data_IF_922138297294
#
_entry.id   IF_922138297294
#
_cell.length_a   1.000
_cell.length_b   1.000
_cell.length_c   1.000
_cell.angle_alpha   90.00
_cell.angle_beta   90.00
_cell.angle_gamma   90.00
#
_symmetry.space_group_name_H-M   'P 1'
#
loop_
_entity.id
_entity.type
_entity.pdbx_description
1 polymer ?
#
# COMPACT_ATOMS: atom_id res chain seq x y z
N UNK A 1 -4.73 -15.68 0.01
CA UNK A 1 -4.58 -16.68 1.14
C UNK A 1 -4.51 -17.76 0.54
N UNK A 2 -2.99 -18.29 1.50
CA UNK A 2 -2.81 -19.82 1.45
C UNK A 2 -4.00 -20.79 1.44
N UNK A 3 -3.91 -21.88 0.45
CA UNK A 3 -4.48 -22.51 1.03
C UNK A 3 -4.72 -23.22 2.27
N UNK A 4 -3.12 -23.57 2.92
CA UNK A 4 -2.87 -23.93 4.64
C UNK A 4 -3.75 -23.20 5.37
N UNK A 5 -4.21 -21.87 5.39
CA UNK A 5 -5.06 -21.57 6.43
C UNK A 5 -6.43 -21.61 6.18
N UNK A 6 -7.11 -21.98 5.07
CA UNK A 6 -8.74 -22.31 5.01
C UNK A 6 -9.13 -23.48 4.88
N UNK A 7 -7.60 -24.38 4.68
CA UNK A 7 -8.29 -25.95 4.93
C UNK A 7 -7.43 -26.29 5.95
N UNK A 8 -6.37 -26.30 6.29
CA UNK A 8 -5.99 -27.32 7.53
C UNK A 8 -6.36 -26.34 9.07
N UNK A 9 -6.99 -25.09 8.57
CA UNK A 9 -7.08 -24.46 10.36
C UNK A 9 -8.73 -23.75 9.98
N UNK A 10 -8.79 -23.75 8.97
CA UNK A 10 -10.38 -23.19 8.93
C UNK A 10 -10.58 -21.50 8.95
N UNK A 11 -9.42 -20.88 9.31
CA UNK A 11 -9.36 -19.46 9.58
C UNK A 11 -9.66 -18.52 7.72
N UNK A 12 -10.91 -18.38 8.21
CA UNK A 12 -11.25 -17.36 6.69
C UNK A 12 -10.58 -16.02 6.96
N UNK A 13 -10.74 -15.00 5.54
CA UNK A 13 -10.28 -14.23 5.09
C UNK A 13 -10.76 -12.96 6.76
N UNK A 14 -12.01 -13.15 6.79
CA UNK A 14 -12.65 -12.07 7.63
C UNK A 14 -12.07 -12.25 8.89
N UNK A 15 -11.79 -13.33 9.25
CA UNK A 15 -11.38 -13.65 10.74
C UNK A 15 -9.50 -12.88 10.67
N UNK A 16 -9.28 -13.10 10.15
CA UNK A 16 -7.43 -13.09 9.39
C UNK A 16 -7.76 -11.29 9.60
N UNK A 17 -8.76 -10.86 9.00
CA UNK A 17 -8.53 -9.07 8.64
C UNK A 17 -9.29 -8.58 9.84
N UNK A 18 -10.30 -8.99 10.67
CA UNK A 18 -10.76 -8.63 12.00
C UNK A 18 -9.28 -8.97 13.11
N UNK A 19 -8.78 -9.90 13.10
CA UNK A 19 -7.89 -10.47 14.12
C UNK A 19 -6.42 -9.14 13.60
N UNK A 20 -6.17 -8.99 12.62
CA UNK A 20 -5.08 -7.77 12.41
C UNK A 20 -5.71 -6.49 12.93
N UNK A 21 -6.68 -6.30 12.52
CA UNK A 21 -7.07 -4.73 12.40
C UNK A 21 -7.15 -4.52 14.67
N UNK A 22 -7.73 -5.84 15.08
CA UNK A 22 -7.52 -5.80 17.01
C UNK A 22 -6.58 -5.84 16.90
N UNK A 23 -5.40 -6.48 16.59
CA UNK A 23 -3.95 -6.92 16.90
C UNK A 23 -3.28 -4.69 16.69
N UNK A 24 -3.82 -4.04 15.54
CA UNK A 24 -3.27 -2.80 15.00
C UNK A 24 -2.55 -2.06 16.36
N UNK A 25 -4.12 -1.80 17.10
CA UNK A 25 -3.51 -1.13 18.49
C UNK A 25 -2.20 -0.51 19.21
N UNK A 26 -2.08 -2.48 19.99
CA UNK A 26 -1.57 -2.79 20.69
C UNK A 26 0.08 -2.72 19.90
N UNK A 27 0.00 -3.18 18.61
CA UNK A 27 1.51 -3.27 17.64
C UNK A 27 1.59 -1.94 17.64
N UNK A 28 0.48 -0.65 17.43
CA UNK A 28 1.15 0.78 17.10
C UNK A 28 1.70 1.51 18.59
N UNK A 29 0.99 1.16 19.75
CA UNK A 29 1.40 1.43 21.23
C UNK A 29 3.07 0.77 21.25
N UNK A 30 3.03 -0.62 21.26
CA UNK A 30 4.44 -1.24 21.37
C UNK A 30 5.54 -0.52 20.54
N UNK A 31 5.39 0.33 19.33
CA UNK A 31 6.21 0.84 18.09
C UNK A 31 6.55 1.54 18.73
N UNK A 32 4.97 3.21 19.21
CA UNK A 32 5.35 4.10 19.73
C UNK A 32 6.28 3.73 21.36
N UNK A 33 6.25 2.68 21.76
CA UNK A 33 7.14 2.49 23.26
C UNK A 33 8.98 2.64 22.89
N UNK A 34 8.79 2.01 21.83
CA UNK A 34 10.36 1.17 21.16
C UNK A 34 10.88 3.00 20.62
N UNK A 35 10.17 4.11 20.28
CA UNK A 35 10.57 5.25 19.16
C UNK A 35 10.90 6.38 20.35
N UNK A 36 9.77 6.21 21.11
CA UNK A 36 9.97 7.14 22.84
C UNK A 36 11.48 7.56 23.39
N UNK A 37 12.47 6.77 23.41
CA UNK A 37 13.93 6.55 24.35
C UNK A 37 14.58 7.14 22.88
N UNK A 38 14.44 6.81 21.42
CA UNK A 38 15.47 7.23 20.36
C UNK A 38 15.02 8.32 19.54
N UNK A 39 13.49 9.12 20.09
CA UNK A 39 13.58 10.21 19.43
C UNK A 39 12.12 11.31 20.36
N UNK A 40 12.74 12.57 20.19
CA UNK A 40 12.10 13.55 21.03
C UNK A 40 10.62 14.13 19.84
N UNK A 41 11.18 14.57 19.25
CA UNK A 41 10.42 14.95 18.15
C UNK A 41 10.08 14.66 17.00
N UNK A 42 8.98 15.05 16.31
CA UNK A 42 8.58 14.11 14.65
C UNK A 42 9.47 14.65 13.86
N UNK A 43 9.90 15.79 13.71
CA UNK A 43 10.29 16.16 12.45
C UNK A 43 12.23 15.55 12.65
N UNK A 44 12.76 14.73 13.43
CA UNK A 44 13.68 13.87 13.35
C UNK A 44 13.38 12.85 12.44
N UNK A 45 12.04 12.34 11.97
CA UNK A 45 11.70 11.29 11.81
C UNK A 45 11.78 11.30 9.83
N UNK A 46 12.71 10.48 9.44
CA UNK A 46 12.53 10.09 7.77
C UNK A 46 11.86 9.14 7.31
N UNK A 47 10.60 9.31 6.51
CA UNK A 47 9.84 7.80 6.41
C UNK A 47 10.42 7.53 4.43
N UNK A 48 11.32 6.31 4.73
CA UNK A 48 11.37 5.50 3.35
C UNK A 48 10.24 4.60 2.82
N UNK A 49 9.95 4.73 1.43
CA UNK A 49 9.52 3.81 0.53
C UNK A 49 9.23 3.31 -0.69
N UNK A 50 9.25 2.55 -0.79
CA UNK A 50 9.26 2.09 -2.38
C UNK A 50 8.33 1.96 -2.91
N UNK A 51 7.68 2.81 -3.60
CA UNK A 51 6.74 2.31 -4.78
C UNK A 51 7.26 1.92 -5.94
N UNK A 52 6.74 1.47 -6.62
CA UNK A 52 6.28 0.47 -7.96
C UNK A 52 5.51 0.53 -8.67
N UNK A 53 5.38 0.96 -9.88
CA UNK A 53 4.47 1.50 -10.85
C UNK A 53 5.29 0.44 -12.48
N UNK A 54 3.98 -0.14 -12.45
CA UNK A 54 4.13 -0.35 -14.39
C UNK A 54 3.26 0.60 -14.69
N UNK A 55 4.03 0.94 -16.02
CA UNK A 55 3.37 1.72 -17.34
C UNK A 55 1.86 1.08 -17.95
N UNK A 56 1.93 0.16 -17.74
CA UNK A 56 0.07 -0.33 -17.73
C UNK A 56 -0.95 0.61 -17.34
N UNK A 57 -0.07 0.95 -15.70
CA UNK A 57 -1.73 1.59 -14.81
C UNK A 57 -1.55 2.74 -15.08
N UNK A 58 -0.48 3.23 -15.73
CA UNK A 58 -0.85 5.24 -16.06
C UNK A 58 -2.13 5.18 -16.95
N UNK A 59 -2.98 4.59 -17.48
CA UNK A 59 -3.87 4.63 -18.18
C UNK A 59 -5.14 4.05 -17.41
N UNK A 60 -6.19 4.51 -17.70
CA UNK A 60 -7.46 3.94 -17.09
C UNK A 60 -8.10 3.44 -17.86
N UNK A 61 -8.62 1.73 -17.94
CA UNK A 61 -8.66 1.01 -18.90
C UNK A 61 -10.54 1.06 -18.92
N UNK A 62 -11.25 1.36 -17.75
CA UNK A 62 -12.40 1.49 -17.63
C UNK A 62 -13.30 2.91 -17.39
N UNK A 63 -14.01 3.09 -18.19
CA UNK A 63 -15.24 4.12 -17.70
C UNK A 63 -16.41 4.57 -17.76
N UNK A 64 -17.27 5.08 -17.34
CA UNK A 64 -18.75 5.14 -17.49
C UNK A 64 -19.11 6.18 -18.21
N UNK A 65 -19.79 6.42 -19.50
CA UNK A 65 -20.11 7.37 -20.34
C UNK A 65 -21.81 7.97 -19.50
N UNK A 66 -21.48 9.51 -20.09
CA UNK A 66 -22.71 10.16 -18.96
C UNK A 66 -24.40 9.50 -19.42
N UNK A 67 -24.64 8.81 -20.66
CA UNK A 67 -25.61 7.90 -20.96
C UNK A 67 -25.26 6.15 -19.99
N UNK A 68 -24.75 6.46 -19.09
CA UNK A 68 -24.44 4.79 -18.04
C UNK A 68 -24.32 3.67 -18.95
N UNK A 69 -23.29 4.02 -20.12
CA UNK A 69 -22.95 3.13 -20.59
C UNK A 69 -21.14 2.72 -20.52
N UNK A 70 -21.10 1.11 -20.36
CA UNK A 70 -19.40 1.15 -19.97
C UNK A 70 -18.50 1.39 -21.12
N UNK A 71 -17.31 1.83 -20.98
CA UNK A 71 -16.44 2.47 -21.99
C UNK A 71 -15.27 1.08 -21.75
N UNK A 72 -14.53 0.62 -22.46
CA UNK A 72 -13.34 -0.07 -22.26
C UNK A 72 -12.54 0.67 -22.97
N UNK A 73 -11.63 1.12 -22.53
CA UNK A 73 -10.34 1.74 -23.66
C UNK A 73 -8.95 0.29 -23.99
N UNK A 74 -9.29 0.41 -24.74
CA UNK A 74 -8.12 -0.69 -25.72
C UNK A 74 -6.95 -0.12 -25.89
N UNK A 75 -5.83 -0.42 -25.48
CA UNK A 75 -4.28 -0.14 -25.56
C UNK A 75 -3.83 -1.40 -26.51
N UNK A 76 -2.79 -0.83 -27.35
CA UNK A 76 -1.72 -1.56 -27.73
C UNK A 76 -1.11 -2.52 -26.59
N UNK A 77 -1.40 -3.62 -26.73
CA UNK A 77 -0.40 -4.53 -26.25
C UNK A 77 1.17 -4.46 -25.94
N UNK A 78 2.11 -3.75 -25.03
CA UNK A 78 3.59 -3.34 -24.45
C UNK A 78 3.77 -4.30 -23.59
N UNK A 79 4.48 -4.81 -23.62
CA UNK A 79 5.12 -5.43 -22.27
C UNK A 79 5.78 -3.43 -21.33
N UNK A 80 5.03 -4.43 -20.45
CA UNK A 80 5.38 -3.12 -19.15
C UNK A 80 6.52 -3.00 -18.91
N UNK A 81 7.34 -1.71 -18.77
CA UNK A 81 8.65 -1.84 -18.01
C UNK A 81 7.78 -1.15 -16.33
N UNK A 82 8.21 -2.05 -15.29
CA UNK A 82 8.27 -1.67 -14.01
C UNK A 82 9.83 -0.57 -13.85
N UNK A 83 8.89 0.57 -13.51
CA UNK A 83 9.37 0.81 -12.60
C UNK A 83 9.44 1.60 -11.12
N UNK A 84 10.24 1.08 -10.12
CA UNK A 84 10.49 1.31 -8.69
C UNK A 84 10.87 2.64 -8.41
N UNK A 85 10.31 3.66 -7.67
CA UNK A 85 11.02 4.69 -7.06
C UNK A 85 10.74 4.60 -5.62
N UNK A 86 12.30 5.00 -5.03
CA UNK A 86 12.35 5.50 -3.21
C UNK A 86 12.11 6.73 -3.29
N UNK A 87 11.17 7.05 -2.37
CA UNK A 87 10.35 8.17 -1.84
C UNK A 87 10.72 8.58 -0.67
N UNK A 88 11.47 9.14 -0.06
CA UNK A 88 12.06 10.52 0.99
C UNK A 88 10.49 11.11 1.42
N UNK A 89 10.25 10.95 2.30
CA UNK A 89 9.05 11.58 3.49
C UNK A 89 9.49 12.13 4.50
N UNK A 90 9.26 13.19 5.13
CA UNK A 90 9.30 14.01 6.77
C UNK A 90 7.80 14.53 6.77
N UNK A 91 7.99 14.92 8.30
CA UNK A 91 6.70 15.37 8.61
C UNK A 91 6.02 17.31 7.89
N UNK A 92 7.03 17.76 7.66
CA UNK A 92 6.63 18.44 6.20
C UNK A 92 6.79 18.22 5.38
N UNK A 93 6.83 17.02 4.89
CA UNK A 93 6.32 16.33 3.48
C UNK A 93 7.17 15.77 2.97
N UNK A 94 7.25 15.74 1.08
CA UNK A 94 8.08 15.11 0.39
C UNK A 94 9.63 16.06 -0.03
N UNK A 95 10.77 15.25 0.35
CA UNK A 95 12.12 15.16 0.22
C UNK A 95 12.49 15.67 -1.06
N UNK A 96 12.53 13.76 -1.09
CA UNK A 96 13.08 13.34 -3.04
C UNK A 96 12.79 12.05 -2.65
N UNK A 97 13.60 11.69 -4.00
CA UNK A 97 13.24 10.41 -4.73
C UNK A 97 14.08 9.58 -5.98
N UNK A 98 14.31 8.79 -5.65
CA UNK A 98 15.71 8.07 -6.41
C UNK A 98 15.05 6.91 -7.14
#
# INVERSE_FOLDING_TARGET
MCCALNFDLNISRKVLYKAAREAIPAEIRIYKKKLLPLYSYAEQLVFLDETSKDGKHAFRLYAWSRRNTKIIVRLPFSRGKRLSVMAVLDVTGFRGWE
#
